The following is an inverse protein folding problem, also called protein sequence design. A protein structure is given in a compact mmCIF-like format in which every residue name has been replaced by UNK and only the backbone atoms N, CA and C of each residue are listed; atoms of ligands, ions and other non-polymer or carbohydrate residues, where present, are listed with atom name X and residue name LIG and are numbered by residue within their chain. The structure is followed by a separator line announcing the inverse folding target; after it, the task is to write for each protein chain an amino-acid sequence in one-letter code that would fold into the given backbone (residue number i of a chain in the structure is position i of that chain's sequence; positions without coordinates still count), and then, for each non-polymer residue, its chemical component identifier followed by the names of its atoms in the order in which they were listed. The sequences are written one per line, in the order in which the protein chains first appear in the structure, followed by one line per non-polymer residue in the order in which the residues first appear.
data_IF_623709512450
#
_entry.id   IF_623709512450
#
_cell.length_a   1.000
_cell.length_b   1.000
_cell.length_c   1.000
_cell.angle_alpha   90.00
_cell.angle_beta   90.00
_cell.angle_gamma   90.00
#
_symmetry.space_group_name_H-M   'P 1'
#
loop_
_entity.id
_entity.type
_entity.pdbx_description
1 polymer ?
#
# COMPACT_ATOMS: atom_id res chain seq x y z
N UNK A 1 -22.94 2.52 10.43
CA UNK A 1 -21.94 1.64 9.89
C UNK A 1 -20.92 2.85 8.59
N UNK A 2 -19.85 3.02 8.84
CA UNK A 2 -19.36 3.80 8.11
C UNK A 2 -18.91 2.83 6.74
N UNK A 3 -19.49 3.55 5.35
CA UNK A 3 -19.49 2.87 4.43
C UNK A 3 -17.58 2.69 3.82
N UNK A 4 -17.71 2.06 2.64
CA UNK A 4 -16.28 1.90 2.03
C UNK A 4 -15.82 3.02 0.89
N UNK A 5 -16.87 3.72 0.68
CA UNK A 5 -17.11 5.01 -0.09
C UNK A 5 -16.63 6.13 1.13
N UNK A 6 -17.69 6.00 1.80
CA UNK A 6 -17.09 7.53 2.61
C UNK A 6 -15.65 7.00 3.66
N UNK A 7 -14.95 5.92 3.61
CA UNK A 7 -13.41 5.92 4.19
C UNK A 7 -12.73 6.38 3.11
N UNK A 8 -12.99 6.08 1.95
CA UNK A 8 -12.21 6.18 0.21
C UNK A 8 -12.16 7.40 0.27
N UNK A 9 -12.99 8.60 0.59
CA UNK A 9 -13.20 9.91 0.27
C UNK A 9 -12.05 10.40 1.17
N UNK A 10 -11.99 10.48 2.55
CA UNK A 10 -11.21 10.59 3.64
C UNK A 10 -10.00 10.10 3.89
N UNK A 11 -9.10 9.21 2.85
CA UNK A 11 -8.32 8.03 2.84
C UNK A 11 -6.59 8.91 2.27
N UNK A 12 -7.05 9.52 1.35
CA UNK A 12 -6.17 10.22 0.20
C UNK A 12 -4.83 10.53 0.42
N UNK A 13 -4.40 11.29 2.02
CA UNK A 13 -3.50 11.16 2.79
C UNK A 13 -3.53 11.19 4.13
N UNK A 14 -2.30 10.79 4.76
CA UNK A 14 -2.55 10.28 6.12
C UNK A 14 -3.13 11.31 7.11
N UNK A 15 -3.41 12.36 7.40
CA UNK A 15 -4.19 12.94 7.92
C UNK A 15 -5.72 12.70 7.55
N UNK A 16 -6.34 12.56 6.60
CA UNK A 16 -7.69 12.03 6.05
C UNK A 16 -7.56 10.61 7.05
N UNK A 17 -6.71 9.88 7.12
CA UNK A 17 -6.78 8.69 7.80
C UNK A 17 -6.87 8.92 9.46
N UNK A 18 -6.16 9.23 9.90
CA UNK A 18 -6.51 10.40 11.14
C UNK A 18 -7.88 10.74 11.57
N UNK A 19 -8.50 11.74 10.56
CA UNK A 19 -9.93 11.65 10.67
C UNK A 19 -10.85 10.78 11.22
N UNK A 20 -10.28 9.75 9.70
CA UNK A 20 -11.58 8.56 9.74
C UNK A 20 -11.27 7.63 11.09
N UNK A 21 -9.90 7.54 11.49
CA UNK A 21 -9.16 6.76 12.73
C UNK A 21 -10.16 7.50 14.20
N UNK A 22 -10.19 9.18 14.05
CA UNK A 22 -11.32 9.32 15.20
C UNK A 22 -12.45 9.86 15.49
N UNK A 23 -13.06 9.43 13.88
CA UNK A 23 -14.73 9.23 13.69
C UNK A 23 -15.55 8.39 14.60
N UNK A 24 -13.80 7.25 14.59
CA UNK A 24 -14.89 5.98 15.78
C UNK A 24 -14.34 5.99 16.76
N UNK A 25 -13.80 6.84 17.29
CA UNK A 25 -13.07 6.85 18.44
C UNK A 25 -11.79 6.37 18.94
N UNK A 26 -10.89 5.85 17.86
CA UNK A 26 -9.67 5.41 17.55
C UNK A 26 -8.76 6.43 17.82
N UNK A 27 -7.44 6.05 18.56
CA UNK A 27 -6.58 7.21 18.61
C UNK A 27 -6.06 7.72 17.65
N UNK A 28 -6.07 9.04 16.95
CA UNK A 28 -5.34 9.10 16.29
C UNK A 28 -4.01 8.60 15.62
N UNK A 29 -3.15 8.47 14.78
CA UNK A 29 -1.62 8.18 14.88
C UNK A 29 -1.04 9.54 14.84
N UNK A 30 -0.16 9.63 16.04
CA UNK A 30 0.79 10.46 16.14
C UNK A 30 1.84 11.04 15.17
N UNK A 31 1.76 11.87 14.58
CA UNK A 31 2.68 11.93 13.46
C UNK A 31 4.25 11.76 14.71
N UNK A 32 4.98 10.20 14.21
CA UNK A 32 6.25 10.40 15.09
C UNK A 32 7.19 10.93 14.24
N UNK A 33 8.42 12.17 14.51
CA UNK A 33 8.92 12.24 13.45
C UNK A 33 10.27 11.07 13.65
N UNK A 34 9.64 10.08 12.82
CA UNK A 34 10.51 8.83 12.74
C UNK A 34 11.68 9.47 11.43
N UNK A 35 12.63 8.65 11.33
CA UNK A 35 13.80 8.55 10.03
C UNK A 35 12.98 7.63 8.99
N UNK A 36 12.84 7.88 7.61
CA UNK A 36 12.08 7.51 6.63
C UNK A 36 12.67 5.55 6.72
N UNK A 37 13.90 5.25 7.32
CA UNK A 37 14.08 3.72 7.50
C UNK A 37 13.52 2.90 9.22
N UNK A 38 12.82 4.05 9.65
CA UNK A 38 12.26 3.44 10.52
C UNK A 38 10.59 3.00 10.47
N UNK A 39 9.82 1.86 10.81
CA UNK A 39 8.59 1.81 10.67
C UNK A 39 7.88 2.73 11.49
N UNK A 40 6.74 3.40 11.28
CA UNK A 40 6.04 3.89 12.19
C UNK A 40 5.12 2.88 12.96
N UNK A 41 5.02 2.14 14.31
CA UNK A 41 4.53 1.01 15.07
C UNK A 41 3.02 1.88 15.43
N UNK A 42 3.29 3.33 15.88
CA UNK A 42 1.89 3.73 15.99
C UNK A 42 0.73 3.35 14.70
N UNK A 43 1.19 4.33 13.72
CA UNK A 43 0.21 4.05 12.50
C UNK A 43 0.18 2.94 12.15
N UNK A 44 0.82 1.70 12.33
CA UNK A 44 0.52 0.20 11.68
C UNK A 44 -0.61 0.01 12.88
N UNK A 45 0.00 0.60 14.09
CA UNK A 45 -1.30 0.18 15.03
C UNK A 45 -2.85 0.34 14.81
N UNK A 46 -2.64 1.66 14.70
CA UNK A 46 -3.85 2.37 14.13
C UNK A 46 -4.41 2.11 12.86
N UNK A 47 -3.71 1.70 12.11
CA UNK A 47 -4.39 1.07 10.90
C UNK A 47 -5.01 -0.22 10.91
N UNK A 48 -4.26 -1.09 11.73
CA UNK A 48 -4.80 -2.33 11.67
C UNK A 48 -6.05 -2.56 12.73
N UNK A 49 -6.36 -1.36 14.40
CA UNK A 49 -7.07 -1.04 14.73
C UNK A 49 -8.51 -1.12 13.88
N UNK A 50 -8.37 0.16 12.75
CA UNK A 50 -9.21 0.46 12.23
C UNK A 50 -9.94 -0.35 10.52
N UNK A 51 -9.47 -1.86 10.70
CA UNK A 51 -9.44 -2.64 9.59
C UNK A 51 -10.31 -3.33 10.50
N UNK A 52 -9.42 -3.70 11.65
CA UNK A 52 -10.85 -4.82 12.79
C UNK A 52 -12.20 -4.05 13.03
N UNK A 53 -12.02 -2.80 12.88
CA UNK A 53 -13.78 -2.00 13.47
C UNK A 53 -14.27 -2.02 12.32
N UNK A 54 -13.77 -1.27 11.55
CA UNK A 54 -14.31 -1.47 10.10
C UNK A 54 -14.82 -2.39 9.08
N UNK A 55 -13.94 -3.66 9.81
CA UNK A 55 -14.90 -5.37 9.13
C UNK A 55 -14.43 -5.19 7.07
N UNK A 56 -13.27 -4.56 7.64
CA UNK A 56 -12.62 -4.29 5.79
C UNK A 56 -12.09 -5.32 5.75
N UNK A 57 -12.04 -6.42 4.69
CA UNK A 57 -10.64 -7.17 4.48
C UNK A 57 -9.71 -6.84 4.44
N UNK A 58 -8.44 -7.25 4.93
CA UNK A 58 -7.12 -6.51 4.68
C UNK A 58 -6.51 -6.14 3.80
N UNK A 59 -6.61 -6.85 2.53
CA UNK A 59 -6.28 -6.41 1.06
C UNK A 59 -7.32 -5.12 0.48
N UNK A 60 -8.58 -5.44 0.88
CA UNK A 60 -9.28 -3.96 0.86
C UNK A 60 -9.11 -2.86 1.48
N UNK A 61 -8.95 -2.45 2.44
CA UNK A 61 -8.41 -1.86 3.61
C UNK A 61 -7.35 -0.92 2.66
N UNK A 62 -6.25 -2.46 2.75
CA UNK A 62 -4.94 -1.86 1.82
C UNK A 62 -4.86 -0.72 0.91
N UNK A 63 -5.81 -1.44 -0.07
CA UNK A 63 -6.36 -0.79 -1.61
C UNK A 63 -6.90 0.78 -1.06
N UNK A 64 -7.72 0.99 0.15
CA UNK A 64 -8.17 2.38 0.17
C UNK A 64 -7.45 2.85 1.20
N UNK A 65 -6.44 2.69 1.55
CA UNK A 65 -5.36 3.74 2.34
C UNK A 65 -4.30 4.25 1.72
N UNK A 66 -3.79 3.09 0.23
CA UNK A 66 -3.07 3.56 -0.67
C UNK A 66 -3.63 4.77 -1.64
N UNK A 67 -5.33 4.62 -1.40
CA UNK A 67 -6.48 5.46 -2.23
C UNK A 67 -6.29 4.75 -3.92
N UNK A 68 -6.12 3.51 -3.91
CA UNK A 68 -6.25 2.65 -5.48
C UNK A 68 -8.02 3.23 -5.25
N UNK A 69 -8.03 3.73 -6.46
CA UNK A 69 -9.48 3.58 -6.50
C UNK A 69 -9.82 3.40 -8.18
N UNK A 70 -11.05 2.65 -8.51
CA UNK A 70 -11.02 2.64 -9.75
C UNK A 70 -10.67 3.23 -10.91
N UNK A 71 -10.49 4.65 -10.96
CA UNK A 71 -9.42 5.38 -11.76
C UNK A 71 -8.10 5.22 -11.78
N UNK A 72 -7.48 5.36 -10.47
CA UNK A 72 -6.40 4.86 -10.34
C UNK A 72 -6.26 3.72 -9.47
N UNK A 73 -5.80 2.44 -10.32
CA UNK A 73 -5.62 1.27 -9.26
C UNK A 73 -4.54 1.06 -9.33
N UNK A 74 -3.36 1.35 -9.66
CA UNK A 74 -2.10 1.34 -9.51
C UNK A 74 -1.83 0.98 -8.19
N UNK A 75 -1.25 -0.24 -7.77
CA UNK A 75 -1.04 -0.97 -5.87
C UNK A 75 0.52 0.04 -5.49
N UNK A 76 1.42 0.76 -6.50
CA UNK A 76 2.56 1.27 -6.34
C UNK A 76 2.36 2.24 -6.66
N UNK A 77 1.74 3.60 -6.61
CA UNK A 77 1.71 4.47 -6.73
C UNK A 77 2.29 5.89 -7.08
N UNK A 78 3.85 5.51 -6.09
CA UNK A 78 4.79 6.52 -5.65
C UNK A 78 6.18 5.95 -6.98
N UNK A 79 5.75 4.81 -7.37
CA UNK A 79 6.48 4.21 -9.07
C UNK A 79 5.76 5.29 -10.14
N UNK A 80 6.80 5.43 -11.01
CA UNK A 80 6.97 5.87 -12.36
C UNK A 80 7.08 4.67 -13.27
N UNK A 81 6.78 4.81 -14.53
CA UNK A 81 6.73 4.05 -15.37
C UNK A 81 8.20 4.36 -16.10
N UNK A 82 8.42 3.48 -16.72
CA UNK A 82 9.74 3.86 -17.34
C UNK A 82 9.10 4.02 -19.33
N UNK A 83 9.77 4.77 -20.08
CA UNK A 83 9.22 4.30 -21.30
C UNK A 83 10.09 3.22 -22.44
N UNK A 84 9.51 3.03 -22.71
CA UNK A 84 9.89 1.77 -24.30
C UNK A 84 11.07 2.25 -24.86
N UNK A 85 11.89 1.32 -24.96
CA UNK A 85 13.36 1.67 -25.63
C UNK A 85 12.55 0.62 -27.13
N UNK A 86 12.77 1.43 -28.29
CA UNK A 86 12.90 1.27 -29.19
C UNK A 86 13.71 -0.09 -29.56
N UNK A 87 15.04 -0.60 -29.15
CA UNK A 87 15.43 -1.58 -28.99
C UNK A 87 14.67 -2.65 -28.12
N UNK A 88 14.63 -3.91 -29.24
CA UNK A 88 14.06 -5.36 -28.73
C UNK A 88 14.82 -5.81 -27.34
N UNK A 89 16.00 -5.90 -27.28
CA UNK A 89 16.93 -6.21 -26.53
C UNK A 89 17.01 -5.92 -24.80
N UNK A 90 16.32 -4.32 -24.73
CA UNK A 90 16.34 -3.47 -24.23
C UNK A 90 14.77 -3.28 -23.39
N UNK A 91 13.79 -4.31 -24.16
CA UNK A 91 12.44 -4.12 -23.85
C UNK A 91 11.86 -4.73 -22.66
N UNK A 92 12.43 -5.59 -22.38
CA UNK A 92 12.21 -6.89 -21.43
C UNK A 92 12.70 -5.95 -19.73
N UNK A 93 13.44 -5.55 -19.60
CA UNK A 93 13.62 -4.33 -17.90
C UNK A 93 12.66 -3.50 -18.49
N UNK A 94 12.19 -2.70 -18.85
CA UNK A 94 11.23 -1.60 -19.19
C UNK A 94 10.02 -2.40 -18.80
N UNK A 95 9.76 -3.14 -19.15
CA UNK A 95 8.01 -3.92 -19.36
C UNK A 95 7.93 -5.09 -17.74
N UNK A 96 9.21 -5.48 -17.74
CA UNK A 96 9.25 -5.91 -15.87
C UNK A 96 9.01 -5.10 -15.09
N UNK A 97 9.36 -3.92 -15.36
CA UNK A 97 8.92 -2.74 -14.06
C UNK A 97 7.78 -2.20 -14.61
N UNK A 98 7.23 -2.19 -15.37
CA UNK A 98 6.36 -1.18 -16.10
C UNK A 98 4.58 -1.98 -15.09
N UNK A 99 5.31 -3.41 -15.25
CA UNK A 99 4.39 -4.08 -14.92
C UNK A 99 4.31 -4.53 -13.10
N UNK A 100 5.04 -4.56 -12.47
CA UNK A 100 5.11 -4.10 -10.83
C UNK A 100 4.56 -2.65 -10.76
N UNK A 101 4.27 -1.49 -11.70
CA UNK A 101 4.08 -0.42 -11.46
C UNK A 101 2.34 -0.72 -11.56
N UNK A 102 2.27 -1.12 -12.35
CA UNK A 102 0.92 -1.54 -12.30
C UNK A 102 0.16 -2.55 -11.72
N UNK A 103 0.64 -3.68 -11.61
CA UNK A 103 -0.54 -4.79 -10.44
C UNK A 103 0.27 -5.27 -9.39
N UNK A 104 1.90 -4.94 -9.11
CA UNK A 104 2.08 -4.72 -8.06
C UNK A 104 3.10 -6.26 -8.35
N UNK A 105 4.01 -6.59 -7.33
CA UNK A 105 4.78 -7.68 -7.60
C UNK A 105 3.79 -8.76 -7.11
N UNK A 106 4.23 -9.58 -8.22
CA UNK A 106 3.78 -11.32 -8.02
C UNK A 106 5.21 -12.08 -7.94
N UNK A 107 4.79 -12.74 -6.50
CA UNK A 107 6.13 -13.48 -5.98
C UNK A 107 6.52 -15.03 -6.37
N UNK A 108 6.94 -15.13 -7.18
CA UNK A 108 7.23 -16.29 -7.18
C UNK A 108 7.64 -17.42 -6.13
N UNK A 109 6.33 -17.68 -5.57
CA UNK A 109 7.07 -18.72 -4.95
C UNK A 109 7.86 -20.37 -5.05
N UNK A 110 9.04 -20.16 -4.38
CA UNK A 110 9.94 -21.02 -4.50
C UNK A 110 9.10 -22.65 -3.84
N UNK A 111 9.15 -23.83 -4.63
CA UNK A 111 8.32 -24.81 -4.10
C UNK A 111 8.80 -25.21 -2.82
N UNK A 112 9.88 -24.85 -2.43
CA UNK A 112 10.27 -25.21 -0.77
C UNK A 112 10.70 -24.00 -0.31
N UNK A 113 10.10 -23.35 1.17
CA UNK A 113 10.35 -22.62 1.89
C UNK A 113 12.35 -22.73 1.93
N UNK A 114 13.11 -22.07 1.79
CA UNK A 114 14.24 -21.71 1.97
C UNK A 114 14.79 -21.70 3.27
N UNK A 115 15.77 -23.10 4.43
CA UNK A 115 16.28 -23.30 5.54
C UNK A 115 16.59 -21.88 6.05
N UNK A 116 17.40 -21.19 5.19
CA UNK A 116 17.73 -19.84 5.48
C UNK A 116 17.60 -18.62 4.30
N UNK A 117 17.08 -17.41 4.62
CA UNK A 117 17.07 -15.90 4.51
C UNK A 117 18.65 -16.30 4.53
N UNK A 118 19.44 -15.66 2.85
CA UNK A 118 20.64 -15.35 2.38
C UNK A 118 20.48 -14.08 2.88
N UNK A 119 20.97 -13.24 3.60
CA UNK A 119 20.83 -11.92 3.72
C UNK A 119 21.94 -11.01 2.74
N UNK A 120 21.92 -10.78 1.56
CA UNK A 120 22.24 -10.14 0.37
C UNK A 120 22.69 -8.61 1.09
#
# INVERSE_FOLDING_TARGET
MVTLTELSAHCKTEEDIAVAAAKVGLTSPVRTNLSDDDIDIDMVESLTQLAIYTKIRPPEFVRLIRGQTEEESRPNKDLYELRHSPSIDLLETPRRWNNIVQNGIVPEWLPHRPSHQIDR
#
